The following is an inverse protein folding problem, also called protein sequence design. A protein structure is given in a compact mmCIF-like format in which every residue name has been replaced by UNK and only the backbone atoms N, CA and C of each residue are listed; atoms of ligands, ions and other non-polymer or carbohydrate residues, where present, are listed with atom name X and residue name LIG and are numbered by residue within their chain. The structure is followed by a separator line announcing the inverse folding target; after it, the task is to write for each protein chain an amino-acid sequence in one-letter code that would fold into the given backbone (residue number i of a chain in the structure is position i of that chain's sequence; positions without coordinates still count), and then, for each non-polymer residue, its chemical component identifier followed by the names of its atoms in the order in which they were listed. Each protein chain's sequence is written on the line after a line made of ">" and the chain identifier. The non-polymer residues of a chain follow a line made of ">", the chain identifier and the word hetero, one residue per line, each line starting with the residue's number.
data_IF_143109434742
#
_entry.id   IF_143109434742
#
_cell.length_a   1.000
_cell.length_b   1.000
_cell.length_c   1.000
_cell.angle_alpha   90.00
_cell.angle_beta   90.00
_cell.angle_gamma   90.00
#
_symmetry.space_group_name_H-M   'P 1'
#
loop_
_entity.id
_entity.type
_entity.pdbx_description
1 polymer ?
#
# COMPACT_ATOMS: atom_id res chain seq x y z
N UNK A 1 -11.73 -12.98 0.47
CA UNK A 1 -10.17 -13.21 0.61
C UNK A 1 -9.49 -13.31 1.89
N UNK A 2 -8.87 -13.18 2.38
CA UNK A 2 -8.32 -12.59 4.08
C UNK A 2 -7.24 -11.63 4.05
N UNK A 3 -7.70 -10.89 5.04
CA UNK A 3 -6.52 -10.32 4.62
C UNK A 3 -5.61 -9.64 6.54
N UNK A 4 -4.56 -9.60 6.19
CA UNK A 4 -3.66 -10.10 7.69
C UNK A 4 -2.33 -8.75 7.52
N UNK A 5 -2.09 -8.19 8.37
CA UNK A 5 -1.50 -7.39 8.12
C UNK A 5 -0.66 -7.65 9.62
N UNK A 6 0.53 -8.03 9.78
CA UNK A 6 1.80 -8.33 10.43
C UNK A 6 3.19 -7.69 11.08
N UNK A 7 2.44 -6.20 10.10
CA UNK A 7 3.44 -5.41 10.70
C UNK A 7 3.55 -3.84 11.65
N UNK A 8 4.22 -3.42 12.38
CA UNK A 8 3.84 -2.03 13.05
C UNK A 8 4.25 -1.23 11.47
N UNK A 9 3.77 -0.28 11.42
CA UNK A 9 3.37 0.92 10.58
C UNK A 9 4.30 1.92 11.50
N UNK A 10 5.22 2.46 10.42
CA UNK A 10 5.92 4.11 10.98
C UNK A 10 5.27 5.20 9.95
N UNK A 11 5.64 5.39 11.34
CA UNK A 11 4.55 7.13 10.90
C UNK A 11 5.63 8.22 10.68
N UNK A 12 6.40 8.29 9.73
CA UNK A 12 7.93 9.28 9.23
C UNK A 12 7.10 10.36 8.49
N UNK A 13 5.94 10.50 7.73
CA UNK A 13 5.40 11.30 6.79
C UNK A 13 3.57 11.02 7.33
N UNK A 14 2.80 12.77 7.36
CA UNK A 14 2.15 13.03 7.52
C UNK A 14 0.80 12.27 6.73
N UNK A 15 1.18 11.91 5.89
CA UNK A 15 0.03 11.39 4.98
C UNK A 15 0.10 10.01 5.12
N UNK A 16 0.92 9.31 5.50
CA UNK A 16 1.10 7.78 5.66
C UNK A 16 -0.33 7.26 6.57
N UNK A 17 -1.08 8.21 7.48
CA UNK A 17 -1.93 7.57 8.40
C UNK A 17 -3.25 7.32 6.92
N UNK A 18 -3.40 8.71 6.93
CA UNK A 18 -4.61 8.34 5.49
C UNK A 18 -4.60 7.25 4.42
N UNK A 19 -3.20 7.39 3.75
CA UNK A 19 -2.72 6.56 2.77
C UNK A 19 -3.10 5.07 3.19
N UNK A 20 -2.79 4.49 4.30
CA UNK A 20 -2.53 3.29 4.97
C UNK A 20 -4.56 3.29 5.32
N UNK A 21 -5.25 4.09 5.72
CA UNK A 21 -6.68 3.92 5.46
C UNK A 21 -7.06 3.66 4.30
N UNK A 22 -7.13 4.60 3.29
CA UNK A 22 -7.39 4.17 2.19
C UNK A 22 -6.81 2.78 1.32
N UNK A 23 -5.77 2.44 1.69
CA UNK A 23 -5.32 1.23 1.47
C UNK A 23 -5.90 -0.10 2.30
N UNK A 24 -6.32 0.05 3.17
CA UNK A 24 -6.90 -0.82 4.13
C UNK A 24 -8.51 -1.20 3.69
N UNK A 25 -9.05 -0.33 3.44
CA UNK A 25 -10.27 -0.07 2.74
C UNK A 25 -10.36 -0.58 1.32
N UNK A 26 -9.68 -0.41 0.92
CA UNK A 26 -9.38 -1.19 -0.52
C UNK A 26 -8.98 -2.84 -0.32
N UNK A 27 -8.40 -3.05 0.35
CA UNK A 27 -7.62 -4.75 0.78
C UNK A 27 -9.29 -5.69 1.08
N UNK A 28 -10.20 -4.50 2.38
CA UNK A 28 -10.97 -5.32 2.59
C UNK A 28 -12.42 -5.60 1.84
N UNK A 29 -12.52 -4.20 0.77
CA UNK A 29 -13.32 -3.88 0.10
C UNK A 29 -13.23 -5.13 -1.52
N UNK A 30 -12.34 -5.39 -2.05
CA UNK A 30 -11.99 -5.90 -2.90
C UNK A 30 -12.71 -7.67 -2.61
N UNK A 31 -13.36 -7.53 -3.54
CA UNK A 31 -14.54 -8.83 -4.06
C UNK A 31 -13.96 -9.48 -4.66
N UNK A 32 -12.69 -9.67 -5.36
CA UNK A 32 -12.40 -10.72 -6.39
C UNK A 32 -10.90 -9.99 -6.25
N UNK A 33 -9.87 -11.48 -6.67
CA UNK A 33 -8.52 -11.24 -6.78
C UNK A 33 -7.90 -10.50 -8.33
N UNK A 34 -8.65 -10.30 -9.03
CA UNK A 34 -8.49 -9.65 -10.72
C UNK A 34 -8.71 -7.97 -9.91
N UNK A 35 -9.53 -7.87 -9.12
CA UNK A 35 -10.49 -6.57 -8.72
C UNK A 35 -9.01 -6.06 -7.74
N UNK A 36 -8.58 -6.59 -6.74
CA UNK A 36 -7.41 -6.78 -5.79
C UNK A 36 -6.25 -6.08 -6.50
N UNK A 37 -6.34 -6.83 -7.68
CA UNK A 37 -4.89 -6.60 -8.28
C UNK A 37 -4.76 -5.10 -8.93
N UNK A 38 -6.30 -5.01 -9.76
CA UNK A 38 -6.01 -3.74 -10.55
C UNK A 38 -6.09 -2.04 -9.51
N UNK A 39 -6.54 -2.40 -8.25
CA UNK A 39 -6.46 -1.72 -7.23
C UNK A 39 -5.31 -0.97 -6.84
N UNK A 40 -4.73 -2.38 -6.14
CA UNK A 40 -3.43 -2.22 -5.24
C UNK A 40 -2.62 -1.07 -6.69
N UNK A 41 -2.72 -1.66 -7.89
CA UNK A 41 -2.08 -0.89 -9.17
C UNK A 41 -2.34 0.43 -9.39
N UNK A 42 -3.85 0.69 -9.33
CA UNK A 42 -4.15 2.42 -9.22
C UNK A 42 -3.66 3.01 -8.15
N UNK A 43 -3.68 2.11 -6.97
CA UNK A 43 -3.12 3.01 -5.76
C UNK A 43 -2.24 2.88 -5.53
N UNK A 44 -1.15 2.58 -5.91
CA UNK A 44 0.48 2.73 -5.79
C UNK A 44 0.70 3.98 -7.03
N UNK A 45 0.03 4.16 -7.90
CA UNK A 45 0.39 5.35 -8.92
C UNK A 45 -0.17 6.25 -8.52
N UNK A 46 -1.34 6.48 -7.97
CA UNK A 46 -2.34 7.64 -7.07
C UNK A 46 -0.91 7.72 -5.85
N UNK A 47 -0.65 7.09 -5.64
CA UNK A 47 0.24 7.30 -4.04
C UNK A 47 1.45 7.27 -4.50
N UNK A 48 1.89 7.27 -5.40
CA UNK A 48 3.78 7.66 -5.62
C UNK A 48 4.13 6.57 -4.95
N UNK A 49 3.98 5.30 -4.74
CA UNK A 49 4.33 4.55 -3.71
C UNK A 49 5.92 4.76 -4.17
N UNK A 50 6.21 4.28 -5.21
CA UNK A 50 7.83 4.03 -5.45
C UNK A 50 8.51 5.42 -4.61
N UNK A 51 8.22 6.26 -4.58
CA UNK A 51 8.91 7.32 -3.87
C UNK A 51 9.52 7.07 -2.02
N UNK A 52 8.08 6.25 -1.70
CA UNK A 52 8.67 5.72 -0.11
C UNK A 52 9.68 4.90 -0.11
N UNK A 53 9.94 4.27 -1.36
CA UNK A 53 10.89 3.05 -1.34
C UNK A 53 12.09 3.52 -2.29
N UNK A 54 12.35 4.78 -2.43
CA UNK A 54 13.51 5.31 -3.55
C UNK A 54 14.59 5.15 -2.76
N UNK A 55 15.02 5.65 -1.47
CA UNK A 55 16.57 5.10 -0.59
C UNK A 55 16.25 4.60 0.53
N UNK A 56 17.16 4.27 0.98
CA UNK A 56 17.85 3.32 1.88
C UNK A 56 17.23 1.85 1.84
N UNK A 57 16.62 0.84 2.68
CA UNK A 57 16.28 -0.09 2.94
C UNK A 57 14.76 -0.05 2.25
N UNK A 58 14.28 0.74 1.80
CA UNK A 58 12.71 0.60 0.58
C UNK A 58 13.50 0.20 -0.85
N UNK A 59 14.79 0.76 -1.10
CA UNK A 59 14.98 0.64 -2.63
C UNK A 59 15.43 -0.92 -3.00
N UNK A 60 15.30 -1.48 -2.15
CA UNK A 60 15.50 -3.14 -2.45
C UNK A 60 14.46 -4.15 -2.33
N UNK A 61 13.27 -3.32 -1.91
CA UNK A 61 11.99 -4.20 -1.91
C UNK A 61 11.08 -4.04 -3.03
N UNK A 62 11.22 -3.00 -4.05
CA UNK A 62 10.08 -3.17 -4.75
C UNK A 62 10.86 -3.12 -6.54
N UNK A 63 11.97 -4.25 -6.68
CA UNK A 63 12.34 -4.79 -7.96
C UNK A 63 12.57 -6.29 -8.01
#
# INVERSE_FOLDING_TARGET
>A
MEVRIESMICLWDDKIPVMFLEFVNLLTLATSEEQLRASVKDFAEKHELDRFFLYGFGSHHFY
#
